data_IF_156772079782
#
_entry.id   IF_156772079782
#
_cell.length_a   1.000
_cell.length_b   1.000
_cell.length_c   1.000
_cell.angle_alpha   90.00
_cell.angle_beta   90.00
_cell.angle_gamma   90.00
#
_symmetry.space_group_name_H-M   'P 1'
#
loop_
_entity.id
_entity.type
_entity.pdbx_description
1 polymer ?
#
# COMPACT_ATOMS: atom_id res chain seq x y z
N UNK A 1 0.07 12.20 8.65
CA UNK A 1 0.83 12.29 7.50
C UNK A 1 0.69 11.07 6.81
N UNK A 2 1.44 10.23 6.89
CA UNK A 2 1.26 8.66 6.66
C UNK A 2 -0.02 7.77 6.52
N UNK A 3 -0.79 8.10 8.16
CA UNK A 3 -1.69 7.43 8.12
C UNK A 3 -3.35 7.94 6.74
N UNK A 4 -2.76 9.24 6.41
CA UNK A 4 -3.58 10.17 5.42
C UNK A 4 -3.54 9.21 4.19
N UNK A 5 -1.83 8.78 3.64
CA UNK A 5 -1.64 8.50 2.32
C UNK A 5 -1.67 6.79 2.63
N UNK A 6 -1.88 5.92 3.52
CA UNK A 6 -2.91 4.98 3.81
C UNK A 6 -3.88 4.91 3.54
N UNK A 7 -4.96 5.58 4.28
CA UNK A 7 -6.42 5.85 4.02
C UNK A 7 -6.68 6.33 2.76
N UNK A 8 -5.56 6.93 1.70
CA UNK A 8 -6.33 7.28 0.34
C UNK A 8 -5.91 6.18 -0.65
N UNK A 9 -4.87 5.87 0.02
CA UNK A 9 -4.12 4.08 -0.78
C UNK A 9 -4.86 3.52 -0.79
N UNK A 10 -5.88 3.08 0.12
CA UNK A 10 -6.77 1.85 0.20
C UNK A 10 -7.67 1.89 -0.41
N UNK A 11 -8.07 3.32 -0.91
CA UNK A 11 -9.21 3.47 -0.85
C UNK A 11 -9.38 3.46 -2.72
N UNK A 12 -7.92 2.70 -3.50
CA UNK A 12 -7.45 2.74 -4.76
C UNK A 12 -7.02 1.31 -5.00
N UNK A 13 -7.78 0.31 -3.79
CA UNK A 13 -7.41 -1.27 -4.36
C UNK A 13 -8.54 -1.68 -5.24
N UNK A 14 -8.01 -2.80 -5.91
CA UNK A 14 -8.88 -2.63 -7.19
C UNK A 14 -8.56 -4.79 -6.30
N UNK A 15 -9.76 -5.06 -6.43
CA UNK A 15 -9.67 -6.63 -6.07
C UNK A 15 -10.93 -7.48 -6.89
N UNK A 16 -10.15 -8.72 -6.87
CA UNK A 16 -11.17 -9.79 -7.58
C UNK A 16 -10.97 -11.20 -6.84
N UNK A 17 -11.83 -11.66 -7.61
CA UNK A 17 -11.90 -13.04 -7.26
C UNK A 17 -11.17 -14.05 -8.07
N UNK A 18 -10.24 -14.74 -7.74
CA UNK A 18 -9.11 -15.45 -8.51
C UNK A 18 -10.30 -17.21 -8.87
N UNK A 19 -9.99 -17.09 -10.20
CA UNK A 19 -11.60 -18.20 -10.40
C UNK A 19 -10.97 -19.73 -10.13
N UNK A 20 -9.41 -19.79 -10.22
CA UNK A 20 -8.93 -21.19 -9.71
C UNK A 20 -9.29 -21.41 -8.77
N UNK A 21 -9.47 -20.56 -7.63
CA UNK A 21 -9.13 -21.33 -5.86
C UNK A 21 -10.26 -20.59 -5.21
N UNK A 22 -10.90 -19.51 -5.85
CA UNK A 22 -11.90 -18.68 -5.24
C UNK A 22 -11.30 -17.80 -4.26
N UNK A 23 -9.80 -17.70 -4.43
CA UNK A 23 -9.37 -16.55 -3.09
C UNK A 23 -9.34 -15.17 -3.63
N UNK A 24 -9.61 -13.88 -2.85
CA UNK A 24 -9.48 -12.92 -3.11
C UNK A 24 -7.88 -12.26 -2.91
N UNK A 25 -8.07 -11.49 -4.61
CA UNK A 25 -6.96 -10.74 -4.77
C UNK A 25 -7.21 -9.22 -5.18
N UNK A 26 -6.01 -8.45 -4.37
CA UNK A 26 -6.18 -7.28 -4.01
C UNK A 26 -5.00 -6.24 -4.28
N UNK A 27 -5.21 -5.61 -5.13
CA UNK A 27 -3.65 -4.68 -5.55
C UNK A 27 -3.77 -3.08 -5.35
N UNK A 28 -2.65 -2.34 -5.31
CA UNK A 28 -2.68 -0.40 -5.78
C UNK A 28 -1.93 -0.36 -6.84
N UNK A 29 -2.50 -0.14 -7.62
CA UNK A 29 -2.01 0.37 -9.22
C UNK A 29 -1.13 1.19 -8.96
N UNK A 30 -1.23 2.65 -8.18
CA UNK A 30 -0.54 3.77 -7.67
C UNK A 30 0.88 3.17 -6.81
N UNK A 31 0.91 2.21 -6.25
CA UNK A 31 1.82 1.24 -5.75
C UNK A 31 2.30 0.10 -5.93
N UNK A 32 3.27 0.14 -6.88
CA UNK A 32 3.94 -0.68 -7.85
C UNK A 32 4.35 -2.09 -6.96
N UNK A 33 3.97 -3.09 -6.69
CA UNK A 33 4.41 -4.63 -6.02
C UNK A 33 3.25 -4.58 -4.45
N UNK A 34 2.54 -3.61 -4.48
CA UNK A 34 1.90 -3.74 -3.19
C UNK A 34 0.20 -4.43 -3.74
N UNK A 35 0.21 -5.66 -3.49
CA UNK A 35 -0.48 -6.21 -3.48
C UNK A 35 -0.82 -7.49 -2.41
N UNK A 36 -1.64 -8.55 -2.56
CA UNK A 36 -2.35 -9.86 -1.29
C UNK A 36 -3.40 -10.55 -1.81
N UNK A 37 -3.06 -11.61 -1.29
CA UNK A 37 -3.94 -13.10 -1.93
C UNK A 37 -4.19 -13.32 -0.59
N UNK A 38 -5.95 -13.41 -0.37
CA UNK A 38 -6.45 -14.37 0.95
C UNK A 38 -7.30 -15.30 0.54
N UNK A 39 -7.64 -15.98 1.62
CA UNK A 39 -9.15 -16.77 1.76
C UNK A 39 -10.84 -15.66 1.48
N UNK A 40 -10.35 -14.89 2.22
CA UNK A 40 -11.30 -13.46 2.50
C UNK A 40 -10.97 -12.07 1.76
N UNK A 41 -12.23 -11.55 1.80
CA UNK A 41 -11.82 -10.09 1.94
C UNK A 41 -11.24 -9.30 2.48
N UNK A 42 -11.51 -9.74 3.71
CA UNK A 42 -11.12 -8.65 5.06
C UNK A 42 -9.93 -9.33 5.28
N UNK A 43 -9.19 -10.29 5.27
CA UNK A 43 -7.49 -10.59 5.18
C UNK A 43 -7.30 -10.02 4.11
N UNK A 44 -7.48 -10.24 3.31
CA UNK A 44 -6.70 -9.54 1.80
C UNK A 44 -6.52 -8.19 2.14
N UNK A 45 -7.75 -7.68 2.81
CA UNK A 45 -7.75 -5.75 3.09
C UNK A 45 -6.83 -5.70 3.76
N UNK A 46 -6.82 -6.64 4.96
CA UNK A 46 -5.37 -6.48 6.28
C UNK A 46 -4.23 -6.18 5.65
N UNK A 47 -4.04 -7.77 5.31
CA UNK A 47 -2.60 -7.98 4.27
C UNK A 47 -2.01 -7.36 3.41
N UNK A 48 -3.01 -6.52 2.70
CA UNK A 48 -2.59 -5.12 1.95
C UNK A 48 -2.40 -3.88 2.64
N UNK A 49 -2.63 -3.82 3.35
CA UNK A 49 -2.30 -2.78 4.49
C UNK A 49 -1.17 -2.39 5.19
N UNK A 50 -0.84 -3.63 5.87
CA UNK A 50 0.79 -4.33 5.85
C UNK A 50 1.39 -4.17 4.66
N UNK A 51 1.14 -4.83 3.89
CA UNK A 51 2.19 -4.40 2.70
C UNK A 51 2.17 -3.02 2.27
N UNK A 52 1.44 -2.48 2.63
CA UNK A 52 1.72 -1.28 2.18
C UNK A 52 2.47 -0.35 3.13
N UNK A 53 2.18 -0.43 4.26
CA UNK A 53 3.04 -0.25 5.27
C UNK A 53 4.79 -0.33 5.27
N UNK A 54 4.70 -1.43 5.12
CA UNK A 54 6.17 -2.14 4.90
C UNK A 54 6.78 -1.08 3.36
N UNK A 55 6.34 -0.94 2.75
CA UNK A 55 6.13 -0.49 1.20
C UNK A 55 6.53 0.67 1.24
N UNK A 56 6.23 1.42 1.85
CA UNK A 56 6.23 3.16 1.79
C UNK A 56 7.48 3.35 3.13
N UNK A 57 7.63 2.54 3.67
CA UNK A 57 9.11 2.19 5.24
C UNK A 57 10.25 2.06 4.19
N UNK A 58 10.18 0.76 3.80
CA UNK A 58 11.22 0.32 2.54
C UNK A 58 11.72 1.47 1.80
N UNK A 59 10.80 2.05 1.46
CA UNK A 59 11.18 3.37 0.09
C UNK A 59 11.67 4.85 0.57
N UNK A 60 10.89 4.71 2.19
CA UNK A 60 11.41 5.90 2.85
C UNK A 60 12.83 5.83 3.03
N UNK A 61 13.18 4.66 3.54
CA UNK A 61 14.63 4.12 4.06
C UNK A 61 15.33 4.12 2.77
N UNK A 62 15.23 4.02 1.71
CA UNK A 62 16.23 3.74 0.47
C UNK A 62 15.90 5.16 -0.08
N UNK A 63 15.43 5.95 0.10
CA UNK A 63 15.23 7.42 -0.05
C UNK A 63 14.68 7.32 -1.67
N UNK A 64 14.01 6.33 -1.64
CA UNK A 64 12.88 6.34 -2.96
C UNK A 64 12.14 6.72 -2.77
N UNK A 65 11.24 7.37 -4.31
CA UNK A 65 10.45 8.10 -4.15
C UNK A 65 9.20 7.94 -3.85
N UNK A 66 8.05 8.31 -3.19
CA UNK A 66 6.55 7.60 -2.63
C UNK A 66 5.51 8.46 -3.47
N UNK A 67 4.65 7.80 -5.34
CA UNK A 67 4.02 8.76 -5.65
C UNK A 67 3.01 9.28 -4.69
N UNK A 68 2.43 10.28 -4.57
CA UNK A 68 1.19 11.21 -4.17
C UNK A 68 0.31 10.20 -4.67
N UNK A 69 -0.73 10.37 -3.71
CA UNK A 69 -1.99 9.85 -4.05
C UNK A 69 -2.77 10.87 -3.70
N UNK A 70 -3.84 11.13 -4.30
CA UNK A 70 -5.01 12.11 -3.57
C UNK A 70 -4.37 12.79 -2.83
N UNK A 71 -3.39 13.86 -3.38
CA UNK A 71 -2.69 14.96 -3.15
C UNK A 71 -2.00 14.79 -1.57
N UNK A 72 -2.01 13.54 -1.36
CA UNK A 72 -1.13 13.01 0.18
C UNK A 72 0.31 12.58 -0.64
N UNK A 73 0.92 13.44 0.14
CA UNK A 73 2.91 12.95 -0.23
C UNK A 73 3.19 12.80 1.13
N UNK A 74 4.21 11.89 1.01
CA UNK A 74 5.29 11.44 2.38
C UNK A 74 6.36 12.24 1.84
N UNK A 75 6.98 13.30 2.67
CA UNK A 75 8.30 13.52 2.52
C UNK A 75 8.81 13.38 3.87
N UNK A 76 10.09 13.37 3.80
CA UNK A 76 10.55 12.66 5.29
C UNK A 76 12.08 13.20 4.75
N UNK A 77 12.89 14.66 5.79
CA UNK A 77 13.58 15.44 5.43
C UNK A 77 14.93 14.04 6.84
N UNK A 78 15.85 13.88 5.83
CA UNK A 78 16.95 13.20 6.74
C UNK A 78 17.57 14.08 7.73
N UNK A 79 17.58 15.36 7.44
CA UNK A 79 18.65 16.14 7.87
C UNK A 79 18.14 16.14 9.26
N UNK A 80 16.71 16.60 9.54
CA UNK A 80 15.53 16.52 10.74
C UNK A 80 15.82 15.53 11.37
N UNK A 81 16.92 14.30 11.18
CA UNK A 81 16.67 12.76 11.87
C UNK A 81 18.54 12.83 12.29
N UNK A 82 19.05 13.73 11.88
CA UNK A 82 20.18 13.32 12.72
C UNK A 82 20.59 14.42 13.71
#
# INVERSE_FOLDING_TARGET
>A
MIRNYIQSAMKHVRYEILPDDGTYYGEIEECPGVYSNAPTLEQCRNELEEVLEEWILFRVYKNLTVPPIDGNEIKIRKEALA
#
